data_IF_926138842886
#
_entry.id   IF_926138842886
#
_cell.length_a   1.000
_cell.length_b   1.000
_cell.length_c   1.000
_cell.angle_alpha   90.00
_cell.angle_beta   90.00
_cell.angle_gamma   90.00
#
_symmetry.space_group_name_H-M   'P 1'
#
loop_
_entity.id
_entity.type
_entity.pdbx_description
1 polymer ?
#
# COMPACT_ATOMS: atom_id res chain seq x y z
N UNK A 1 -11.70 -20.98 13.10
CA UNK A 1 -11.82 -19.50 13.58
C UNK A 1 -10.92 -18.57 13.43
N UNK A 2 -9.73 -18.34 12.87
CA UNK A 2 -8.35 -17.53 12.53
C UNK A 2 -9.14 -16.10 13.99
N UNK A 3 -8.71 -16.25 14.65
CA UNK A 3 -9.10 -15.22 15.74
C UNK A 3 -7.87 -13.66 15.45
N UNK A 4 -8.59 -12.74 15.01
CA UNK A 4 -8.27 -11.36 14.39
C UNK A 4 -7.70 -10.82 16.04
N UNK A 5 -6.88 -9.94 16.12
CA UNK A 5 -6.80 -8.81 17.21
C UNK A 5 -7.09 -7.79 17.23
N UNK A 6 -7.58 -6.90 17.61
CA UNK A 6 -7.28 -5.16 17.69
C UNK A 6 -5.94 -4.61 16.97
N UNK A 7 -6.56 -4.08 15.68
CA UNK A 7 -5.17 -3.21 15.21
C UNK A 7 -4.81 -4.05 14.01
N UNK A 8 -4.91 -5.48 13.74
CA UNK A 8 -4.82 -6.25 12.59
C UNK A 8 -5.68 -6.34 11.20
N UNK A 9 -4.92 -6.19 10.31
CA UNK A 9 -5.70 -6.15 9.01
C UNK A 9 -6.49 -7.27 8.94
N UNK A 10 -7.91 -6.89 8.37
CA UNK A 10 -8.42 -8.10 8.58
C UNK A 10 -9.48 -8.08 7.36
N UNK A 11 -10.07 -9.72 7.03
CA UNK A 11 -11.04 -9.00 6.10
C UNK A 11 -12.50 -8.37 5.61
N UNK A 12 -12.56 -7.85 6.94
CA UNK A 12 -13.64 -6.59 6.71
C UNK A 12 -12.56 -5.31 5.75
N UNK A 13 -11.23 -5.02 6.27
CA UNK A 13 -10.77 -4.09 5.90
C UNK A 13 -10.23 -4.35 4.73
N UNK A 14 -9.61 -5.67 4.33
CA UNK A 14 -9.56 -6.26 2.82
C UNK A 14 -11.14 -5.90 1.75
N UNK A 15 -12.37 -5.53 2.53
CA UNK A 15 -13.37 -5.68 1.67
C UNK A 15 -13.00 -4.37 1.35
N UNK A 16 -13.26 -3.38 2.19
CA UNK A 16 -13.20 -2.03 2.14
C UNK A 16 -12.24 -1.67 1.00
N UNK A 17 -10.82 -2.04 1.04
CA UNK A 17 -10.12 -1.11 0.28
C UNK A 17 -10.05 -1.80 -1.16
N UNK A 18 -11.16 -2.91 -1.68
CA UNK A 18 -10.89 -3.27 -3.17
C UNK A 18 -10.71 -2.63 -3.53
N UNK A 19 -11.67 -1.42 -3.93
CA UNK A 19 -11.81 -0.29 -5.06
C UNK A 19 -10.59 0.98 -5.22
N UNK A 20 -9.82 1.22 -4.29
CA UNK A 20 -8.60 1.91 -4.55
C UNK A 20 -7.76 1.06 -4.99
N UNK A 21 -7.88 -0.87 -4.80
CA UNK A 21 -6.48 -1.28 -5.32
C UNK A 21 -6.65 -1.48 -6.55
N UNK A 22 -7.63 -1.93 -6.98
CA UNK A 22 -8.36 -1.74 -8.65
C UNK A 22 -7.98 -0.42 -9.53
N UNK A 23 -8.27 0.67 -8.44
CA UNK A 23 -7.95 1.98 -9.37
C UNK A 23 -6.14 2.32 -9.41
N UNK A 24 -5.26 1.18 -8.21
CA UNK A 24 -4.04 1.46 -8.68
C UNK A 24 -3.53 0.47 -9.69
N UNK A 25 -3.93 -0.39 -9.57
CA UNK A 25 -3.88 -1.33 -10.62
C UNK A 25 -3.89 -1.28 -12.31
N UNK A 26 -5.13 -0.10 -12.17
CA UNK A 26 -5.26 0.05 -13.32
C UNK A 26 -4.03 1.59 -13.99
N UNK A 27 -3.65 2.49 -12.85
CA UNK A 27 -2.47 3.72 -12.96
C UNK A 27 -3.33 4.64 -12.57
N UNK A 28 -4.74 4.69 -12.37
CA UNK A 28 -5.67 5.73 -11.32
C UNK A 28 -4.92 6.08 -10.53
N UNK A 29 -3.81 6.58 -10.32
CA UNK A 29 -3.19 6.53 -8.77
C UNK A 29 -3.19 7.88 -7.56
N UNK A 30 -4.10 9.04 -8.69
CA UNK A 30 -5.02 9.87 -7.85
C UNK A 30 -6.40 9.73 -7.38
N UNK A 31 -6.80 8.94 -7.78
CA UNK A 31 -8.07 8.31 -7.81
C UNK A 31 -8.08 7.55 -6.73
N UNK A 32 -7.00 6.92 -6.94
CA UNK A 32 -6.69 5.46 -5.72
C UNK A 32 -6.17 6.37 -4.20
N UNK A 33 -5.83 7.47 -4.27
CA UNK A 33 -5.18 8.33 -3.26
C UNK A 33 -6.42 8.44 -2.53
N UNK A 34 -7.44 9.56 -3.09
CA UNK A 34 -9.12 9.88 -3.17
C UNK A 34 -9.17 8.61 -1.98
N UNK A 35 -9.88 7.76 -2.46
CA UNK A 35 -10.57 6.89 -2.41
C UNK A 35 -9.90 6.24 -0.95
N UNK A 36 -9.11 6.06 -0.73
CA UNK A 36 -8.03 5.03 0.25
C UNK A 36 -7.98 6.35 1.16
N UNK A 37 -7.68 7.46 1.12
CA UNK A 37 -7.68 8.71 2.43
C UNK A 37 -8.87 8.52 2.97
N UNK A 38 -10.23 8.46 2.41
CA UNK A 38 -11.26 8.32 3.05
C UNK A 38 -11.47 6.40 4.22
N UNK A 39 -10.92 5.96 3.77
CA UNK A 39 -10.70 4.83 4.38
C UNK A 39 -9.71 5.23 5.31
N UNK A 40 -8.60 5.74 5.17
CA UNK A 40 -7.62 5.62 6.31
C UNK A 40 -8.29 6.86 7.14
N UNK A 41 -9.15 7.81 6.74
CA UNK A 41 -9.49 8.79 8.05
C UNK A 41 -10.30 7.83 9.28
N UNK A 42 -10.98 7.39 8.65
CA UNK A 42 -12.92 6.59 9.02
C UNK A 42 -12.27 5.86 9.68
N UNK A 43 -10.76 4.76 9.51
CA UNK A 43 -9.99 3.51 11.01
C UNK A 43 -9.66 4.39 11.77
N UNK A 44 -9.69 6.01 12.27
CA UNK A 44 -8.73 6.28 13.57
C UNK A 44 -9.02 5.29 14.44
N UNK A 45 -7.73 5.27 15.27
CA UNK A 45 -7.62 4.53 16.67
C UNK A 45 -7.94 2.81 15.95
N UNK A 46 -7.82 2.58 15.20
CA UNK A 46 -6.88 1.10 14.64
C UNK A 46 -5.92 0.91 13.93
N UNK A 47 -5.55 0.20 13.89
CA UNK A 47 -3.32 0.08 13.55
C UNK A 47 -3.63 0.21 12.23
N UNK A 48 -4.63 -0.89 11.75
CA UNK A 48 -5.21 -1.92 10.65
C UNK A 48 -5.03 -0.28 9.35
N UNK A 49 -5.33 0.77 9.78
CA UNK A 49 -5.38 2.30 8.65
C UNK A 49 -3.73 2.42 8.24
N UNK A 50 -3.00 2.15 8.85
CA UNK A 50 -1.54 1.89 8.26
C UNK A 50 -1.43 1.42 6.81
N UNK A 51 -2.14 0.01 6.99
CA UNK A 51 -1.79 -0.38 5.25
C UNK A 51 -2.70 0.73 4.34
N UNK A 52 -3.52 0.86 4.68
CA UNK A 52 -4.29 2.51 4.00
C UNK A 52 -3.10 3.56 3.61
N UNK A 53 -2.63 3.48 4.75
CA UNK A 53 -1.05 4.38 4.60
C UNK A 53 -0.09 4.29 3.30
N UNK A 54 0.26 3.08 3.51
CA UNK A 54 0.89 2.54 2.65
C UNK A 54 0.48 2.55 1.05
N UNK A 55 -0.43 2.34 0.86
CA UNK A 55 -1.39 2.19 -0.54
C UNK A 55 -1.66 3.76 -0.78
N UNK A 56 -1.51 4.68 -0.26
CA UNK A 56 -1.70 5.89 -0.40
C UNK A 56 -0.13 6.39 -1.18
N UNK A 57 0.45 6.03 -0.14
CA UNK A 57 2.14 6.64 -0.39
C UNK A 57 2.52 6.19 -1.43
N UNK A 58 2.09 4.76 -1.83
CA UNK A 58 2.75 3.99 -3.14
C UNK A 58 1.79 5.00 -4.35
N UNK A 59 0.56 5.29 -4.08
CA UNK A 59 -0.27 5.78 -5.40
C UNK A 59 0.30 7.42 -5.50
N UNK A 60 0.35 7.48 -4.67
CA UNK A 60 1.11 9.26 -5.08
C UNK A 60 2.58 8.99 -5.09
N UNK A 61 3.20 8.10 -5.12
CA UNK A 61 4.74 7.89 -5.02
C UNK A 61 4.27 8.08 -7.02
N UNK A 62 3.77 6.63 -7.26
CA UNK A 62 3.68 6.81 -8.62
C UNK A 62 2.96 7.60 -9.19
N UNK A 63 2.32 8.29 -8.98
CA UNK A 63 2.26 9.77 -9.52
C UNK A 63 2.50 10.93 -9.70
N UNK A 64 3.48 11.00 -8.60
CA UNK A 64 5.05 11.76 -8.91
C UNK A 64 6.11 11.65 -10.22
N UNK A 65 5.92 9.73 -9.81
CA UNK A 65 7.02 9.33 -11.07
C UNK A 65 6.47 9.49 -12.35
N UNK A 66 4.86 9.95 -12.66
CA UNK A 66 4.42 9.62 -14.09
C UNK A 66 4.98 11.15 -14.60
N UNK A 67 5.17 12.49 -13.88
CA UNK A 67 5.35 13.55 -14.09
C UNK A 67 6.96 13.45 -13.93
N UNK A 68 7.66 12.61 -14.18
CA UNK A 68 8.59 12.36 -13.67
C UNK A 68 9.70 13.45 -12.59
N UNK A 69 8.74 13.75 -11.35
CA UNK A 69 8.94 13.97 -10.10
C UNK A 69 9.41 13.11 -9.06
N UNK A 70 11.09 13.15 -9.43
CA UNK A 70 11.76 12.61 -8.50
C UNK A 70 11.98 12.50 -7.19
N UNK A 71 11.85 13.66 -6.96
CA UNK A 71 12.01 14.27 -5.57
C UNK A 71 10.62 13.82 -4.79
N UNK A 72 9.25 14.19 -5.39
CA UNK A 72 8.21 13.72 -4.81
C UNK A 72 7.73 11.96 -4.69
N UNK A 73 8.26 11.15 -6.06
CA UNK A 73 8.30 10.33 -5.82
C UNK A 73 9.14 9.01 -4.93
N UNK A 74 10.61 9.44 -4.68
CA UNK A 74 11.57 9.06 -3.80
C UNK A 74 10.98 9.78 -2.03
N UNK A 75 10.46 10.59 -2.20
CA UNK A 75 9.49 11.11 -0.95
C UNK A 75 8.57 10.08 -0.20
N UNK A 76 8.00 9.77 -0.68
CA UNK A 76 6.64 9.10 -0.83
C UNK A 76 6.85 8.07 -0.49
N UNK A 77 7.87 7.08 -1.11
CA UNK A 77 8.41 5.50 -1.17
C UNK A 77 9.52 5.42 -0.04
N UNK A 78 10.29 6.15 0.22
CA UNK A 78 10.68 6.05 1.49
C UNK A 78 9.92 6.50 3.31
N UNK A 79 8.46 7.52 2.67
CA UNK A 79 7.61 7.39 3.86
C UNK A 79 6.96 6.01 4.27
N UNK A 80 6.59 5.27 2.95
CA UNK A 80 5.92 4.12 3.13
C UNK A 80 7.12 2.70 3.32
N UNK A 81 7.83 2.96 3.69
CA UNK A 81 8.72 1.97 4.10
C UNK A 81 8.85 2.20 5.71
N UNK A 82 9.00 3.39 6.08
CA UNK A 82 8.87 3.62 7.52
C UNK A 82 7.31 3.29 7.97
N UNK A 83 6.23 3.21 7.25
CA UNK A 83 4.81 2.45 7.39
C UNK A 83 4.96 1.13 7.28
N UNK A 84 5.74 0.52 6.49
CA UNK A 84 5.66 -0.75 6.74
C UNK A 84 6.67 -1.57 7.96
N UNK A 85 7.36 -0.61 8.22
CA UNK A 85 8.40 -1.09 9.00
C UNK A 85 7.77 -0.89 10.92
N UNK A 86 6.45 0.11 10.81
CA UNK A 86 5.63 0.27 11.74
C UNK A 86 4.44 -1.17 11.60
N UNK A 87 4.04 -1.16 10.52
CA UNK A 87 3.19 -2.39 10.30
C UNK A 87 4.17 -3.67 10.74
N UNK A 88 5.20 -4.44 10.32
CA UNK A 88 5.50 -5.30 10.89
C UNK A 88 5.96 -4.91 12.60
N UNK A 89 6.51 -4.19 13.12
CA UNK A 89 6.63 -3.99 14.77
C UNK A 89 5.38 -4.13 15.28
N UNK A 90 4.32 -3.80 14.56
CA UNK A 90 3.03 -3.51 15.52
C UNK A 90 1.97 -4.67 15.54
N UNK A 91 2.62 -5.77 14.40
CA UNK A 91 1.90 -6.96 14.67
C UNK A 91 0.69 -6.93 13.68
N UNK A 92 0.54 -5.89 12.85
CA UNK A 92 -0.61 -5.05 12.04
C UNK A 92 -1.23 -6.43 10.95
N UNK A 93 0.22 -7.01 10.50
CA UNK A 93 0.05 -7.91 9.38
C UNK A 93 -0.75 -9.14 9.77
N UNK A 94 -1.58 -9.97 9.02
CA UNK A 94 -2.31 -10.76 9.13
C UNK A 94 -2.14 -12.00 8.34
N UNK A 95 -2.53 -13.11 8.22
CA UNK A 95 -2.51 -14.51 7.56
C UNK A 95 -3.32 -13.92 6.09
N UNK A 96 -4.20 -13.13 5.73
CA UNK A 96 -4.56 -12.87 4.62
C UNK A 96 -3.63 -11.82 3.95
N UNK A 97 -2.72 -11.18 4.18
CA UNK A 97 -2.09 -10.30 3.50
C UNK A 97 -1.33 -10.84 2.46
N UNK A 98 -0.55 -11.62 2.58
CA UNK A 98 -0.01 -12.29 1.70
C UNK A 98 -0.66 -13.02 0.74
N UNK A 99 -1.82 -13.18 1.22
CA UNK A 99 -3.15 -14.28 0.12
C UNK A 99 -3.68 -12.94 -1.28
N UNK A 100 -3.96 -11.89 -0.62
CA UNK A 100 -4.99 -10.81 -1.08
C UNK A 100 -4.41 -9.86 -1.60
N UNK A 101 -2.93 -9.33 -1.20
CA UNK A 101 -2.28 -8.19 -1.43
C UNK A 101 -1.05 -8.71 -1.69
N UNK A 102 -0.20 -9.85 -1.84
CA UNK A 102 1.12 -10.29 -2.09
C UNK A 102 2.12 -9.25 -1.14
N UNK A 103 1.58 -9.05 -0.01
CA UNK A 103 2.42 -8.39 1.10
C UNK A 103 3.75 -8.51 0.89
N UNK A 104 4.21 -9.72 1.62
CA UNK A 104 6.19 -9.95 1.74
C UNK A 104 6.38 -9.48 -0.48
N UNK A 105 6.29 -9.58 -1.11
CA UNK A 105 6.34 -9.53 -2.25
C UNK A 105 6.39 -7.94 -2.52
N UNK A 106 5.09 -6.82 -2.35
CA UNK A 106 5.17 -5.37 -1.88
C UNK A 106 6.33 -4.90 -0.96
N UNK A 107 6.70 -5.35 -0.06
CA UNK A 107 7.59 -5.02 0.75
C UNK A 107 8.96 -4.81 0.38
N UNK A 108 9.27 -6.34 -0.45
CA UNK A 108 10.62 -6.56 -1.08
C UNK A 108 10.70 -5.25 -1.65
N UNK A 109 9.94 -5.13 -2.99
CA UNK A 109 9.48 -4.04 -3.85
C UNK A 109 9.99 -2.67 -3.82
N UNK A 110 9.25 -2.45 -2.63
CA UNK A 110 9.20 -1.05 -1.96
C UNK A 110 10.58 -0.87 -0.99
N UNK A 111 11.16 -2.09 -0.51
CA UNK A 111 12.37 -1.94 0.31
C UNK A 111 13.82 -1.52 -0.45
N UNK A 112 13.42 -2.11 -1.91
CA UNK A 112 14.57 -2.53 -2.32
C UNK A 112 14.61 -1.50 -3.24
N UNK A 113 14.00 -0.21 -3.41
CA UNK A 113 14.53 1.09 -3.83
C UNK A 113 15.46 2.16 -2.89
N UNK A 114 16.49 2.66 -3.68
CA UNK A 114 17.10 2.92 -2.49
C UNK A 114 16.83 4.44 -2.06
N UNK A 115 17.61 5.21 -0.77
CA UNK A 115 17.35 6.07 -0.62
C UNK A 115 17.40 7.33 -1.54
N UNK A 116 17.90 7.31 -2.25
CA UNK A 116 18.58 8.36 -3.45
C UNK A 116 18.10 7.44 -4.74
N UNK A 117 17.38 7.16 -4.99
CA UNK A 117 17.01 6.36 -6.40
C UNK A 117 16.88 7.32 -7.69
N UNK A 118 17.18 7.10 -8.71
CA UNK A 118 16.73 6.90 -9.91
C UNK A 118 15.51 6.59 -10.39
N UNK A 119 15.08 7.19 -11.53
CA UNK A 119 13.87 7.01 -11.93
C UNK A 119 13.23 5.31 -12.45
N UNK A 120 14.19 4.65 -13.06
CA UNK A 120 14.61 2.91 -13.29
C UNK A 120 14.28 2.23 -12.21
N UNK A 121 14.78 2.89 -10.92
CA UNK A 121 14.38 1.92 -9.54
C UNK A 121 13.05 1.65 -9.55
N UNK A 122 12.09 2.63 -9.72
CA UNK A 122 11.09 2.41 -9.93
C UNK A 122 9.99 1.57 -10.56
N UNK A 123 10.92 0.90 -11.14
CA UNK A 123 10.28 -0.34 -12.49
C UNK A 123 9.35 -1.04 -12.03
N UNK A 124 9.83 -1.99 -11.01
CA UNK A 124 9.30 -3.10 -10.15
C UNK A 124 7.98 -2.66 -9.57
N UNK A 125 8.12 -1.64 -8.95
CA UNK A 125 6.58 -0.80 -7.99
C UNK A 125 5.68 -0.51 -9.06
N UNK A 126 6.12 0.48 -10.54
CA UNK A 126 5.01 0.90 -11.33
C UNK A 126 4.24 -0.62 -12.51
N UNK A 127 5.35 -1.89 -12.50
CA UNK A 127 4.69 -2.99 -12.82
C UNK A 127 4.11 -4.10 -11.64
N UNK A 128 3.87 -3.64 -10.28
CA UNK A 128 3.34 -4.13 -9.15
C UNK A 128 1.67 -3.98 -9.77
N UNK A 129 0.97 -5.19 -9.49
CA UNK A 129 -0.61 -4.88 -9.39
C UNK A 129 -0.91 -5.60 -7.95
N UNK A 130 -1.46 -5.51 -7.39
CA UNK A 130 -2.20 -6.11 -6.40
C UNK A 130 -3.20 -7.21 -6.65
N UNK A 131 -3.01 -8.35 -6.27
CA UNK A 131 -4.22 -9.66 -6.75
C UNK A 131 -5.40 -9.00 -6.29
N UNK A 132 -6.31 -8.95 -6.89
CA UNK A 132 -7.71 -8.63 -6.56
C UNK A 132 -8.42 -9.70 -6.20
N UNK A 133 -9.30 -9.47 -5.29
CA UNK A 133 -10.19 -10.72 -4.79
C UNK A 133 -11.36 -10.95 -5.79
N UNK A 134 -10.96 -11.88 -6.79
CA UNK A 134 -11.82 -12.73 -7.56
C UNK A 134 -13.01 -12.75 -6.78
N UNK A 135 -14.51 -12.54 -7.34
CA UNK A 135 -15.48 -12.52 -6.70
C UNK A 135 -15.87 -13.78 -6.35
N UNK A 136 -16.42 -13.94 -4.67
CA UNK A 136 -17.29 -15.57 -4.03
C UNK A 136 -18.21 -16.08 -5.50
#
# INVERSE_FOLDING_TARGET
MTKYHFGQFTPEHLELIQEGLELYNTGHYWMCHEVIEDLWMDAMGDNARYVYWVVIQLATSLYHHEDDNLNGASGMVNKAKGKIDFIEKNHVESDIMDKYLDWQRLKRIVKKIPHSPKLTDFKELKSFKFPLKQGV
#
